data_IF_376974045300
#
_entry.id   IF_376974045300
#
_cell.length_a   1.000
_cell.length_b   1.000
_cell.length_c   1.000
_cell.angle_alpha   90.00
_cell.angle_beta   90.00
_cell.angle_gamma   90.00
#
_symmetry.space_group_name_H-M   'P 1'
#
loop_
_entity.id
_entity.type
_entity.pdbx_description
1 polymer ?
#
# COMPACT_ATOMS: atom_id res chain seq x y z
N UNK A 1 -36.72 64.92 25.40
CA UNK A 1 -36.41 63.56 24.36
C UNK A 1 -35.51 64.13 23.40
N UNK A 2 -34.09 64.67 23.64
CA UNK A 2 -33.05 64.79 22.78
C UNK A 2 -31.94 63.73 23.16
N UNK A 3 -31.92 63.46 24.37
CA UNK A 3 -31.18 62.42 25.04
C UNK A 3 -31.00 60.91 24.66
N UNK A 4 -32.79 60.56 24.85
CA UNK A 4 -32.78 59.05 24.42
C UNK A 4 -32.67 58.46 23.06
N UNK A 5 -32.63 59.48 21.99
CA UNK A 5 -32.59 59.04 20.46
C UNK A 5 -30.87 58.58 20.55
N UNK A 6 -30.08 59.16 21.31
CA UNK A 6 -28.94 59.22 21.18
C UNK A 6 -28.43 57.89 22.39
N UNK A 7 -29.38 57.61 23.18
CA UNK A 7 -28.64 56.32 24.01
C UNK A 7 -29.56 55.12 22.82
N UNK A 8 -30.34 55.12 21.62
CA UNK A 8 -30.73 54.29 21.17
C UNK A 8 -29.73 53.81 19.73
N UNK A 9 -29.28 54.68 19.64
CA UNK A 9 -28.45 55.10 18.13
C UNK A 9 -26.58 54.34 18.74
N UNK A 10 -26.42 54.24 19.94
CA UNK A 10 -25.03 53.93 20.34
C UNK A 10 -25.52 52.61 21.13
N UNK A 11 -26.68 51.88 20.82
CA UNK A 11 -27.17 50.69 21.44
C UNK A 11 -26.87 50.09 20.40
N UNK A 12 -27.19 50.30 18.88
CA UNK A 12 -27.94 49.85 17.76
C UNK A 12 -26.10 49.47 17.40
N UNK A 13 -25.19 49.84 17.52
CA UNK A 13 -23.88 49.80 16.66
C UNK A 13 -22.94 48.48 17.98
N UNK A 14 -23.69 48.20 18.69
CA UNK A 14 -22.78 46.59 19.36
C UNK A 14 -23.44 45.69 19.44
N UNK A 15 -24.95 45.42 18.42
CA UNK A 15 -25.68 44.34 18.56
C UNK A 15 -25.06 43.83 17.08
N UNK A 16 -24.16 44.77 16.20
CA UNK A 16 -23.65 43.91 14.84
C UNK A 16 -22.35 43.87 14.85
N UNK A 17 -21.41 43.64 15.82
CA UNK A 17 -20.52 43.28 16.17
C UNK A 17 -20.61 41.48 15.65
N UNK A 18 -20.66 40.86 14.79
CA UNK A 18 -20.20 39.81 14.46
C UNK A 18 -18.67 39.44 14.83
N UNK A 19 -18.72 39.09 15.81
CA UNK A 19 -17.26 38.15 16.18
C UNK A 19 -17.22 36.77 15.13
N UNK A 20 -17.41 36.64 13.74
CA UNK A 20 -16.61 35.69 12.73
C UNK A 20 -15.24 35.91 12.86
N UNK A 21 -14.26 35.19 13.54
CA UNK A 21 -13.03 35.11 13.30
C UNK A 21 -12.67 34.49 11.84
N UNK A 22 -11.50 35.14 11.56
CA UNK A 22 -11.26 34.71 10.18
C UNK A 22 -11.33 33.07 9.66
N UNK A 23 -11.26 33.12 8.90
CA UNK A 23 -11.53 31.39 8.42
C UNK A 23 -10.24 30.56 8.88
N UNK A 24 -10.39 29.63 9.61
CA UNK A 24 -8.70 28.71 9.71
C UNK A 24 -8.02 28.69 8.30
N UNK A 25 -6.80 28.28 8.19
CA UNK A 25 -6.06 28.23 7.12
C UNK A 25 -6.65 27.01 6.67
N UNK A 26 -6.75 26.85 4.98
CA UNK A 26 -6.96 25.39 4.62
C UNK A 26 -6.61 24.28 4.69
N UNK A 27 -7.19 23.02 5.12
CA UNK A 27 -6.74 21.71 5.42
C UNK A 27 -5.41 21.57 4.85
N UNK A 28 -4.52 20.57 4.79
CA UNK A 28 -3.57 20.49 3.90
C UNK A 28 -4.01 19.52 2.90
N UNK A 29 -3.80 19.74 1.77
CA UNK A 29 -4.33 19.00 0.17
C UNK A 29 -4.49 17.46 0.48
N UNK A 30 -5.50 16.82 0.35
CA UNK A 30 -5.47 15.01 0.91
C UNK A 30 -4.69 14.80 -0.74
N UNK A 31 -3.41 14.80 -0.59
CA UNK A 31 -2.20 14.44 -1.72
C UNK A 31 -2.89 13.00 -2.26
N UNK A 32 -2.45 12.60 -3.06
CA UNK A 32 -3.07 10.99 -3.71
C UNK A 32 -1.76 10.40 -3.22
N UNK A 33 -1.85 9.38 -2.52
CA UNK A 33 -0.68 8.76 -1.82
C UNK A 33 -0.80 7.33 -3.08
N UNK A 34 0.29 7.31 -3.58
CA UNK A 34 0.90 6.42 -4.96
C UNK A 34 1.35 5.54 -4.21
N UNK A 35 0.88 4.16 -4.21
CA UNK A 35 1.92 3.19 -4.03
C UNK A 35 3.48 2.95 -5.12
N UNK A 36 4.42 2.80 -4.66
CA UNK A 36 5.55 2.77 -4.96
C UNK A 36 5.79 1.42 -5.23
N UNK A 37 6.48 1.24 -6.64
CA UNK A 37 6.77 0.06 -7.41
C UNK A 37 8.03 -0.26 -8.06
N UNK A 38 8.87 -1.28 -8.17
CA UNK A 38 10.41 -0.83 -8.06
C UNK A 38 10.66 -2.77 -9.37
N UNK A 39 11.23 -2.86 -10.07
CA UNK A 39 11.50 -4.03 -10.57
C UNK A 39 13.03 -4.62 -10.33
N UNK A 40 13.04 -5.77 -9.97
CA UNK A 40 14.09 -6.10 -9.86
C UNK A 40 14.21 -7.65 -10.55
N UNK A 41 15.50 -8.12 -11.33
CA UNK A 41 15.55 -9.35 -12.02
C UNK A 41 17.13 -10.12 -11.54
N UNK A 42 16.33 -10.99 -10.44
CA UNK A 42 17.43 -11.48 -9.36
C UNK A 42 18.25 -12.59 -10.06
N UNK A 43 19.77 -12.65 -9.73
CA UNK A 43 20.38 -14.15 -9.04
C UNK A 43 20.01 -14.67 -8.50
N UNK A 44 19.44 -16.56 -9.07
CA UNK A 44 19.19 -17.31 -7.61
C UNK A 44 20.12 -17.85 -7.13
N UNK A 45 20.55 -18.37 -6.16
CA UNK A 45 21.65 -19.18 -5.60
C UNK A 45 21.09 -20.42 -5.33
N UNK A 46 21.90 -21.75 -5.37
CA UNK A 46 21.11 -23.11 -4.83
C UNK A 46 21.75 -23.10 -3.54
N UNK A 47 20.93 -23.95 -2.65
CA UNK A 47 21.12 -24.82 -1.31
C UNK A 47 20.90 -25.53 -1.57
N UNK A 48 21.57 -26.63 -1.48
CA UNK A 48 21.80 -27.90 -0.73
C UNK A 48 21.01 -28.69 0.43
N UNK A 49 21.04 -29.38 0.86
CA UNK A 49 20.82 -30.49 2.07
C UNK A 49 21.19 -29.56 3.27
N UNK A 50 20.40 -29.10 4.43
CA UNK A 50 18.78 -29.85 4.40
C UNK A 50 18.08 -29.19 3.20
N UNK A 51 17.81 -27.82 2.53
CA UNK A 51 16.70 -27.38 2.25
C UNK A 51 16.37 -27.07 0.99
N UNK A 52 17.26 -27.87 -0.07
CA UNK A 52 16.86 -27.92 -1.05
C UNK A 52 15.76 -27.04 -1.60
N UNK A 53 16.51 -25.42 -1.85
CA UNK A 53 16.10 -24.20 -2.25
C UNK A 53 16.58 -23.46 -3.25
N UNK A 54 16.03 -22.74 -4.08
CA UNK A 54 16.63 -21.28 -4.72
C UNK A 54 16.54 -20.39 -4.19
N UNK A 55 17.89 -19.51 -3.80
CA UNK A 55 17.25 -18.00 -3.27
C UNK A 55 17.95 -17.10 -3.49
N UNK A 56 17.54 -15.81 -3.41
CA UNK A 56 18.44 -14.72 -3.76
C UNK A 56 18.72 -14.25 -2.74
N UNK A 57 20.15 -12.66 -3.23
CA UNK A 57 20.12 -11.68 -2.14
C UNK A 57 19.17 -11.10 -1.63
N UNK A 58 19.09 -10.28 -0.72
CA UNK A 58 18.06 -9.60 -0.74
C UNK A 58 18.29 -8.29 -0.93
N UNK A 59 16.86 -7.73 -1.28
CA UNK A 59 16.86 -6.43 -1.96
C UNK A 59 16.15 -5.62 -1.24
N UNK A 60 17.33 -4.25 -0.60
CA UNK A 60 17.00 -3.42 0.02
C UNK A 60 15.60 -2.44 -0.93
N UNK A 61 14.73 -2.14 -0.10
CA UNK A 61 13.71 -0.68 -0.86
C UNK A 61 14.41 0.38 -1.14
N UNK A 62 14.41 0.63 -2.75
CA UNK A 62 14.62 2.16 -2.87
C UNK A 62 13.77 3.42 -2.25
N UNK A 63 13.25 2.95 -1.75
CA UNK A 63 12.05 3.95 -0.89
C UNK A 63 12.17 3.65 0.38
N UNK A 64 11.69 4.68 1.38
CA UNK A 64 11.18 4.29 2.50
C UNK A 64 10.36 3.53 2.53
N UNK A 65 9.62 2.49 3.33
CA UNK A 65 8.51 1.70 3.73
C UNK A 65 8.50 1.55 5.02
N UNK A 66 7.15 1.83 5.56
CA UNK A 66 7.04 1.11 7.00
C UNK A 66 6.23 0.22 7.29
N UNK A 67 6.48 -0.33 8.76
CA UNK A 67 5.83 -1.64 9.17
C UNK A 67 4.62 -2.04 8.87
N UNK A 68 3.56 -0.80 8.47
CA UNK A 68 2.25 -0.77 8.36
C UNK A 68 2.15 -1.19 6.96
N UNK A 69 3.05 -1.07 5.75
CA UNK A 69 2.85 -1.03 4.52
C UNK A 69 2.62 -2.57 4.16
N UNK A 70 1.96 -2.58 2.84
CA UNK A 70 1.98 -4.20 2.62
C UNK A 70 2.63 -4.03 1.14
N UNK A 71 3.38 -5.22 1.36
CA UNK A 71 4.25 -5.74 0.11
C UNK A 71 3.76 -6.95 -0.83
N UNK A 72 3.57 -6.09 -1.93
CA UNK A 72 3.24 -7.29 -3.30
C UNK A 72 3.87 -7.60 -4.02
N UNK A 73 4.09 -8.66 -4.60
CA UNK A 73 4.99 -9.32 -5.23
C UNK A 73 4.19 -10.16 -6.22
N UNK A 74 5.07 -9.51 -7.33
CA UNK A 74 4.94 -10.01 -9.01
C UNK A 74 5.43 -10.53 -9.95
N UNK A 75 5.54 -11.78 -10.85
CA UNK A 75 6.54 -12.40 -11.65
C UNK A 75 5.91 -11.87 -12.85
N UNK A 76 7.13 -11.15 -13.64
CA UNK A 76 6.90 -11.31 -15.33
C UNK A 76 6.72 -13.06 -15.70
N UNK A 77 5.20 -12.95 -16.06
CA UNK A 77 4.68 -14.06 -16.80
C UNK A 77 4.69 -14.17 -18.43
N UNK A 78 4.97 -12.91 -19.22
CA UNK A 78 4.85 -12.63 -20.39
C UNK A 78 4.77 -11.29 -20.83
N UNK A 79 4.30 -11.12 -22.21
CA UNK A 79 3.93 -10.20 -23.23
C UNK A 79 2.71 -10.68 -23.59
N UNK A 80 1.79 -9.09 -23.77
CA UNK A 80 0.63 -9.40 -24.63
C UNK A 80 1.27 -8.47 -25.93
N UNK A 81 1.18 -8.97 -26.97
CA UNK A 81 1.71 -8.02 -28.14
C UNK A 81 0.66 -7.80 -29.04
N UNK A 82 -0.76 -7.62 -28.55
CA UNK A 82 -1.83 -6.97 -29.31
C UNK A 82 -1.87 -5.79 -29.48
N UNK A 83 -1.13 -4.97 -28.06
CA UNK A 83 -0.66 -3.89 -28.13
C UNK A 83 0.79 -3.31 -28.21
N UNK A 84 1.07 -2.05 -29.08
CA UNK A 84 2.73 -1.11 -29.25
C UNK A 84 2.93 -0.34 -28.59
N UNK A 85 3.83 -0.48 -27.82
CA UNK A 85 4.26 -1.17 -27.46
C UNK A 85 4.01 -2.63 -26.51
N UNK A 86 4.15 -4.20 -26.46
CA UNK A 86 3.84 -5.11 -25.80
C UNK A 86 3.75 -4.46 -24.74
N UNK A 87 2.47 -5.00 -24.13
CA UNK A 87 2.67 -5.13 -22.76
C UNK A 87 2.87 -6.55 -21.49
N UNK A 88 3.47 -5.75 -20.45
CA UNK A 88 4.06 -6.91 -19.78
C UNK A 88 2.55 -7.92 -18.74
N UNK A 89 2.61 -9.09 -18.99
CA UNK A 89 1.50 -9.28 -18.14
C UNK A 89 2.64 -10.09 -16.42
N UNK A 90 1.54 -9.43 -16.16
CA UNK A 90 2.76 -10.28 -14.09
C UNK A 90 1.41 -10.84 -13.49
N UNK A 91 1.94 -12.36 -12.59
CA UNK A 91 1.59 -12.73 -12.10
C UNK A 91 1.72 -12.98 -10.88
N UNK A 92 0.98 -12.73 -9.26
CA UNK A 92 1.28 -12.37 -8.64
C UNK A 92 2.12 -14.10 -7.50
N UNK A 93 2.69 -13.15 -6.91
CA UNK A 93 2.87 -14.46 -5.53
C UNK A 93 2.58 -15.09 -4.54
N UNK A 94 2.10 -15.93 -3.88
CA UNK A 94 3.51 -17.13 -4.34
C UNK A 94 2.43 -18.02 -5.55
N UNK A 95 3.72 -18.20 -6.52
CA UNK A 95 2.93 -19.17 -7.79
C UNK A 95 3.59 -20.67 -7.66
N UNK A 96 2.59 -21.55 -7.65
CA UNK A 96 3.17 -22.98 -8.12
C UNK A 96 3.25 -22.99 -9.35
N UNK A 97 3.94 -24.08 -9.86
CA UNK A 97 4.16 -24.66 -11.56
C UNK A 97 4.30 -25.84 -11.57
N UNK A 98 3.74 -26.78 -12.75
CA UNK A 98 3.60 -28.12 -12.81
C UNK A 98 4.00 -28.77 -13.62
N UNK A 99 4.87 -29.39 -13.34
CA UNK A 99 5.61 -30.55 -14.61
C UNK A 99 4.37 -31.19 -15.53
N UNK A 100 4.38 -31.14 -16.69
CA UNK A 100 3.35 -31.84 -17.52
C UNK A 100 3.96 -33.33 -18.20
N UNK A 101 4.85 -33.77 -17.52
CA UNK A 101 5.79 -34.65 -17.95
C UNK A 101 5.21 -35.83 -17.29
N UNK A 102 4.35 -36.01 -16.46
CA UNK A 102 3.65 -37.51 -15.53
C UNK A 102 4.34 -37.55 -14.26
N UNK A 103 5.47 -37.30 -13.83
CA UNK A 103 6.35 -37.02 -12.44
C UNK A 103 5.32 -36.60 -11.68
N UNK A 104 4.62 -35.83 -11.50
CA UNK A 104 4.35 -34.88 -10.32
C UNK A 104 4.82 -33.97 -9.70
N UNK A 105 6.05 -33.63 -10.35
CA UNK A 105 7.12 -32.77 -9.91
C UNK A 105 6.35 -31.10 -10.07
N UNK A 106 6.64 -30.56 -8.78
CA UNK A 106 6.13 -28.89 -8.66
C UNK A 106 7.01 -28.05 -7.63
N UNK A 107 6.94 -27.30 -8.57
CA UNK A 107 7.83 -25.93 -7.70
C UNK A 107 7.21 -24.70 -7.77
N UNK A 108 7.36 -23.89 -6.74
CA UNK A 108 6.68 -22.76 -6.09
C UNK A 108 7.80 -21.49 -6.16
N UNK A 109 7.22 -20.46 -6.58
CA UNK A 109 7.97 -19.22 -6.76
C UNK A 109 7.31 -18.67 -5.51
N UNK A 110 8.23 -18.12 -4.69
CA UNK A 110 7.51 -17.48 -3.34
C UNK A 110 8.27 -16.39 -2.54
N UNK A 111 8.34 -15.10 -1.80
CA UNK A 111 9.12 -14.13 -1.51
C UNK A 111 8.64 -13.93 0.40
N UNK A 112 10.05 -13.59 0.91
CA UNK A 112 9.82 -12.93 2.06
C UNK A 112 9.94 -11.53 1.90
N UNK A 113 9.36 -10.83 2.60
CA UNK A 113 9.21 -9.29 2.76
C UNK A 113 9.71 -8.67 3.97
N UNK A 114 10.38 -7.90 4.67
CA UNK A 114 10.24 -6.88 5.81
C UNK A 114 10.11 -5.63 5.21
N UNK A 115 9.91 -4.80 5.99
CA UNK A 115 9.85 -3.33 6.14
C UNK A 115 10.90 -2.78 5.53
N UNK A 116 12.27 -3.36 5.37
CA UNK A 116 13.67 -2.93 4.59
C UNK A 116 13.78 -3.66 3.49
N UNK A 117 13.43 -4.90 3.57
CA UNK A 117 14.07 -5.79 2.24
C UNK A 117 12.84 -6.43 1.72
N UNK A 118 12.88 -7.13 0.35
CA UNK A 118 12.87 -8.64 -0.10
C UNK A 118 13.62 -9.54 -0.64
N UNK A 119 13.46 -10.22 -0.44
CA UNK A 119 13.72 -12.03 -0.50
C UNK A 119 12.49 -13.16 -1.93
N UNK A 120 13.48 -13.81 -2.99
CA UNK A 120 12.73 -14.59 -3.92
C UNK A 120 13.49 -16.10 -3.19
N UNK A 121 12.54 -16.88 -3.41
CA UNK A 121 12.94 -18.10 -3.26
C UNK A 121 12.17 -19.11 -3.99
N UNK A 122 12.81 -20.39 -4.13
CA UNK A 122 11.81 -21.61 -5.41
C UNK A 122 12.19 -22.56 -4.73
N UNK A 123 10.97 -23.08 -4.05
CA UNK A 123 11.02 -24.31 -3.06
C UNK A 123 10.20 -25.74 -4.32
N UNK A 124 10.64 -27.15 -4.07
CA UNK A 124 10.09 -27.82 -5.03
C UNK A 124 9.84 -29.37 -4.23
N UNK A 125 9.16 -29.93 -4.66
CA UNK A 125 9.10 -31.36 -4.07
C UNK A 125 9.71 -32.56 -4.78
N UNK A 126 10.89 -32.13 -5.93
CA UNK A 126 11.75 -32.99 -6.31
C UNK A 126 13.33 -32.50 -6.05
N UNK A 127 14.27 -32.99 -6.71
CA UNK A 127 15.77 -32.43 -6.16
C UNK A 127 15.62 -31.04 -7.33
N UNK A 128 15.91 -29.71 -6.66
CA UNK A 128 15.90 -28.49 -7.85
C UNK A 128 16.83 -28.64 -8.42
N UNK A 129 18.41 -29.41 -8.24
CA UNK A 129 19.04 -29.47 -9.57
C UNK A 129 18.69 -29.40 -10.89
N UNK A 130 17.44 -30.08 -10.96
CA UNK A 130 17.08 -30.64 -12.40
C UNK A 130 16.08 -29.78 -12.70
N UNK A 131 15.65 -28.92 -12.19
CA UNK A 131 14.97 -27.59 -12.97
C UNK A 131 14.88 -26.90 -14.00
N UNK A 132 14.03 -26.53 -14.90
CA UNK A 132 14.68 -26.31 -16.54
C UNK A 132 15.15 -24.57 -15.68
N UNK A 133 16.21 -24.57 -16.58
CA UNK A 133 17.32 -23.43 -16.40
C UNK A 133 16.44 -22.00 -16.60
N UNK A 134 15.47 -22.19 -17.39
CA UNK A 134 14.74 -21.05 -18.07
C UNK A 134 14.03 -20.61 -16.46
N UNK A 135 13.56 -21.49 -15.72
CA UNK A 135 12.91 -21.58 -14.25
C UNK A 135 13.55 -20.07 -13.75
N UNK A 136 14.70 -21.12 -13.32
CA UNK A 136 15.70 -20.36 -12.76
C UNK A 136 16.39 -18.48 -12.87
N UNK A 137 16.69 -18.58 -14.66
CA UNK A 137 17.07 -17.68 -14.86
C UNK A 137 16.18 -16.60 -15.63
N UNK A 138 16.89 -15.22 -15.66
CA UNK A 138 16.03 -14.27 -16.25
C UNK A 138 14.94 -13.68 -15.59
N UNK A 139 14.50 -14.34 -14.83
CA UNK A 139 13.48 -14.06 -14.01
C UNK A 139 13.31 -12.47 -13.40
N UNK A 140 12.07 -12.16 -13.62
CA UNK A 140 12.14 -10.49 -13.12
C UNK A 140 11.07 -10.06 -12.32
N UNK A 141 11.19 -9.63 -11.36
CA UNK A 141 10.28 -9.44 -10.02
C UNK A 141 9.28 -8.24 -9.73
N UNK A 142 8.38 -7.72 -10.24
CA UNK A 142 7.92 -6.51 -9.58
C UNK A 142 7.28 -6.48 -8.61
N UNK A 143 7.94 -5.69 -7.42
CA UNK A 143 7.46 -5.34 -6.30
C UNK A 143 6.88 -4.12 -5.55
N UNK A 144 5.67 -3.93 -5.83
CA UNK A 144 4.36 -3.29 -5.18
C UNK A 144 4.49 -3.02 -3.78
N UNK A 145 4.64 -2.00 -3.24
CA UNK A 145 4.89 -1.47 -1.85
C UNK A 145 3.61 -0.11 -1.65
N UNK A 146 2.32 -0.66 -1.51
CA UNK A 146 1.21 -0.01 -1.08
C UNK A 146 1.15 0.40 0.53
N UNK A 147 1.05 1.97 0.45
CA UNK A 147 0.89 2.43 2.01
C UNK A 147 -0.27 2.32 2.57
N UNK A 148 -0.11 1.73 3.51
CA UNK A 148 -1.54 1.03 4.77
C UNK A 148 -0.88 2.07 6.23
N UNK A 149 -2.03 1.79 7.03
CA UNK A 149 -1.40 2.27 8.62
C UNK A 149 -2.19 1.17 9.43
N UNK A 150 -2.23 1.22 10.55
CA UNK A 150 -2.08 0.15 11.57
C UNK A 150 -3.70 0.75 11.69
N UNK A 151 -4.74 -0.29 12.07
CA UNK A 151 -6.23 0.24 12.25
C UNK A 151 -5.88 0.42 13.85
N UNK A 152 -6.63 2.02 14.29
CA UNK A 152 -6.93 2.10 15.23
C UNK A 152 -7.79 1.18 16.37
N UNK A 153 -7.56 0.60 17.34
CA UNK A 153 -7.89 -0.39 18.09
C UNK A 153 -8.66 0.08 19.27
N UNK A 154 -8.44 1.61 19.46
CA UNK A 154 -9.78 2.11 20.30
C UNK A 154 -9.97 3.67 19.68
N UNK A 155 -10.31 3.59 18.77
CA UNK A 155 -10.98 4.98 17.92
C UNK A 155 -11.76 6.24 18.82
N UNK A 156 -11.30 7.05 19.00
CA UNK A 156 -12.17 8.30 19.96
C UNK A 156 -13.55 8.48 19.29
N UNK A 157 -14.55 8.80 19.81
CA UNK A 157 -15.26 9.06 19.20
C UNK A 157 -15.20 10.31 17.81
N UNK A 158 -14.48 11.16 17.74
CA UNK A 158 -13.71 12.23 16.74
C UNK A 158 -13.55 11.41 15.95
N UNK A 159 -12.42 10.15 15.73
CA UNK A 159 -12.03 9.61 15.13
C UNK A 159 -13.50 8.59 14.01
N UNK A 160 -14.11 8.46 14.75
CA UNK A 160 -15.36 7.57 13.97
C UNK A 160 -16.28 8.73 13.29
N UNK A 161 -16.13 10.02 13.90
CA UNK A 161 -16.84 10.53 13.19
C UNK A 161 -16.58 11.18 11.85
N UNK A 162 -15.12 11.52 11.83
CA UNK A 162 -14.25 12.00 10.95
C UNK A 162 -14.08 10.91 9.45
N UNK A 163 -13.94 9.61 9.90
CA UNK A 163 -13.91 8.44 9.24
C UNK A 163 -15.53 8.21 8.45
N UNK A 164 -16.21 8.41 9.46
CA UNK A 164 -18.21 8.69 8.78
C UNK A 164 -18.08 9.63 7.86
N UNK A 165 -17.40 10.52 7.87
CA UNK A 165 -17.67 11.98 7.64
C UNK A 165 -19.11 13.11 8.01
N UNK A 166 -19.27 12.42 9.30
CA UNK A 166 -20.25 12.92 10.09
C UNK A 166 -20.35 14.25 10.24
N UNK A 167 -21.17 14.82 9.93
CA UNK A 167 -21.33 16.41 9.72
C UNK A 167 -22.45 16.49 11.29
N UNK A 168 -21.75 17.37 11.99
CA UNK A 168 -21.65 17.90 13.24
C UNK A 168 -23.40 18.21 13.48
N UNK A 169 -24.27 18.74 12.33
CA UNK A 169 -25.48 18.94 11.92
C UNK A 169 -26.81 17.40 12.64
N UNK A 170 -25.64 16.20 12.16
CA UNK A 170 -25.76 15.13 12.12
C UNK A 170 -26.16 14.53 13.64
N UNK A 171 -25.80 15.51 14.25
CA UNK A 171 -25.31 14.58 15.76
C UNK A 171 -26.70 15.50 16.52
N UNK A 172 -27.03 14.76 17.23
CA UNK A 172 -28.67 15.13 17.57
C UNK A 172 -27.97 15.35 19.27
N UNK A 173 -27.66 16.93 19.77
CA UNK A 173 -27.21 17.39 20.92
C UNK A 173 -28.33 17.28 21.96
N UNK A 174 -28.20 16.32 22.98
CA UNK A 174 -28.89 16.06 24.27
C UNK A 174 -28.42 17.42 25.23
N UNK A 175 -29.68 18.53 25.27
CA UNK A 175 -28.97 19.63 25.97
C UNK A 175 -29.23 19.15 27.87
N UNK A 176 -28.78 19.36 28.90
CA UNK A 176 -29.01 18.67 30.00
C UNK A 176 -29.52 20.26 31.12
#
# INVERSE_FOLDING_TARGET
>A
MKNILLFLALSSTVLFSSCEGDPGPPGQDGGLVFANVFEVSPAFSYSDYPENIYFTSVYNYPFEVYESDVVLVYRLSGQDNTVSPPADIWTQLPQSIYYQDGTGDIFQYNYNSTFISVQFTIEGNFDLTNIDPNDVNGQTFRVAVVPAEFAKTNPSMRDILEVMQADGSQIEKIEL
#
